data_IF_196387865536
#
_entry.id   IF_196387865536
#
_cell.length_a   1.000
_cell.length_b   1.000
_cell.length_c   1.000
_cell.angle_alpha   90.00
_cell.angle_beta   90.00
_cell.angle_gamma   90.00
#
_symmetry.space_group_name_H-M   'P 1'
#
loop_
_entity.id
_entity.type
_entity.pdbx_description
1 polymer ?
#
# COMPACT_ATOMS: atom_id res chain seq x y z
N UNK A 1 -19.74 -1.55 2.18
CA UNK A 1 -18.22 -1.20 2.14
C UNK A 1 -17.81 -0.28 1.25
N UNK A 2 -17.52 1.25 0.87
CA UNK A 2 -17.10 2.11 0.33
C UNK A 2 -15.61 1.47 -0.29
N UNK A 3 -15.36 1.54 -1.83
CA UNK A 3 -14.40 1.48 -2.35
C UNK A 3 -13.27 2.28 -2.37
N UNK A 4 -11.81 1.94 -1.87
CA UNK A 4 -10.61 2.62 -1.72
C UNK A 4 -10.11 2.96 -3.67
N UNK A 5 -9.63 3.96 -3.72
CA UNK A 5 -8.56 4.21 -4.54
C UNK A 5 -7.33 4.65 -3.91
N UNK A 6 -6.56 4.43 -4.15
CA UNK A 6 -4.91 4.87 -3.38
C UNK A 6 -4.15 4.90 -4.11
N UNK A 7 -3.77 6.04 -4.64
CA UNK A 7 -2.57 6.68 -5.19
C UNK A 7 -1.08 6.56 -4.90
N UNK A 8 -0.38 5.69 -4.95
CA UNK A 8 0.76 5.82 -4.69
C UNK A 8 1.68 6.28 -5.38
N UNK A 9 2.57 7.66 -5.41
CA UNK A 9 3.00 8.57 -5.89
C UNK A 9 4.51 7.67 -6.53
N UNK A 10 4.87 7.06 -5.59
CA UNK A 10 6.38 6.11 -5.92
C UNK A 10 7.24 6.86 -5.72
N UNK A 11 8.95 7.08 -5.69
CA UNK A 11 9.74 8.31 -6.36
C UNK A 11 9.15 9.56 -7.11
N UNK A 12 8.08 9.90 -6.75
CA UNK A 12 7.96 10.85 -7.34
C UNK A 12 7.10 12.29 -6.84
N UNK A 13 7.24 13.30 -7.51
CA UNK A 13 6.41 14.57 -7.12
C UNK A 13 7.33 15.63 -6.55
N UNK A 14 6.85 17.15 -6.48
CA UNK A 14 7.39 17.55 -6.16
C UNK A 14 6.51 18.72 -4.85
N UNK A 15 6.53 20.12 -4.09
CA UNK A 15 5.66 20.68 -3.75
C UNK A 15 4.71 21.02 -5.01
N UNK A 16 5.25 21.73 -5.65
CA UNK A 16 4.62 22.09 -6.43
C UNK A 16 3.30 21.94 -7.35
N UNK A 17 3.84 20.26 -7.31
CA UNK A 17 2.96 19.24 -8.06
C UNK A 17 1.84 18.68 -6.93
N UNK A 18 2.73 18.83 -5.72
CA UNK A 18 1.46 18.18 -4.66
C UNK A 18 0.37 19.11 -4.83
N UNK A 19 0.58 20.92 -4.52
CA UNK A 19 0.01 21.54 -4.62
C UNK A 19 -1.57 22.05 -5.72
N UNK A 20 -0.98 21.41 -7.21
CA UNK A 20 -1.41 21.42 -8.22
C UNK A 20 -2.90 20.55 -8.04
N UNK A 21 -2.22 19.29 -7.64
CA UNK A 21 -2.79 17.97 -7.50
C UNK A 21 -4.15 18.26 -6.47
N UNK A 22 -3.63 18.51 -5.41
CA UNK A 22 -4.83 19.27 -4.08
C UNK A 22 -5.66 20.17 -4.83
N UNK A 23 -5.31 20.96 -5.50
CA UNK A 23 -6.68 21.96 -6.11
C UNK A 23 -7.77 21.52 -6.78
N UNK A 24 -6.18 20.37 -7.89
CA UNK A 24 -7.76 19.78 -8.71
C UNK A 24 -9.10 18.83 -8.01
N UNK A 25 -8.02 18.16 -7.28
CA UNK A 25 -8.79 17.23 -6.09
C UNK A 25 -9.91 17.58 -5.50
N UNK A 26 -10.04 18.91 -4.90
CA UNK A 26 -11.11 20.07 -4.35
C UNK A 26 -11.85 20.55 -5.02
N UNK A 27 -11.43 20.62 -6.30
CA UNK A 27 -12.35 21.16 -7.19
C UNK A 27 -12.82 20.17 -7.76
N UNK A 28 -12.53 19.03 -8.04
CA UNK A 28 -13.64 17.70 -8.13
C UNK A 28 -14.67 17.64 -7.56
N UNK A 29 -14.74 17.64 -6.04
CA UNK A 29 -15.27 17.27 -4.87
C UNK A 29 -15.24 16.05 -4.44
N UNK A 30 -16.89 15.83 -3.50
CA UNK A 30 -16.90 14.19 -3.59
C UNK A 30 -17.04 13.31 -4.88
N UNK A 31 -16.23 12.34 -4.88
CA UNK A 31 -16.44 10.96 -6.35
C UNK A 31 -17.35 9.64 -5.43
N UNK A 32 -18.02 9.90 -4.50
CA UNK A 32 -18.38 8.56 -3.68
C UNK A 32 -17.54 7.74 -3.75
N UNK A 33 -16.23 7.44 -3.64
CA UNK A 33 -15.54 6.86 -3.44
C UNK A 33 -14.81 7.27 -1.96
N UNK A 34 -13.72 6.18 -1.45
CA UNK A 34 -12.42 6.55 -0.52
C UNK A 34 -11.61 6.98 -1.21
N UNK A 35 -10.82 8.11 -0.81
CA UNK A 35 -9.46 7.99 -1.75
C UNK A 35 -8.40 8.17 -0.56
N UNK A 36 -7.34 7.71 -1.10
CA UNK A 36 -6.27 7.48 -0.03
C UNK A 36 -4.79 8.52 -1.67
N UNK A 37 -3.41 9.11 -0.94
CA UNK A 37 -2.73 9.44 -1.32
C UNK A 37 -1.39 9.50 -0.60
N UNK A 38 -0.50 8.91 -1.11
CA UNK A 38 1.10 7.83 -0.89
C UNK A 38 1.94 8.91 -1.68
N UNK A 39 2.11 10.28 -1.14
CA UNK A 39 3.36 10.50 -1.73
C UNK A 39 4.81 10.45 -0.85
N UNK A 40 5.88 10.35 -1.29
CA UNK A 40 7.19 10.69 -0.70
C UNK A 40 7.11 11.32 0.39
N UNK A 41 7.87 10.75 1.47
CA UNK A 41 7.94 11.53 3.22
C UNK A 41 8.12 13.05 2.96
N UNK A 42 9.08 13.18 2.18
CA UNK A 42 9.26 14.78 1.95
C UNK A 42 7.83 15.49 2.13
N UNK A 43 6.66 14.92 1.55
CA UNK A 43 5.58 15.84 0.92
C UNK A 43 4.56 15.31 2.28
N UNK A 44 4.29 14.20 2.80
CA UNK A 44 3.42 13.62 3.75
C UNK A 44 2.57 14.71 4.40
N UNK A 45 3.36 15.50 5.29
CA UNK A 45 2.94 16.35 6.59
C UNK A 45 2.32 17.76 5.86
N UNK A 46 2.78 18.26 4.30
CA UNK A 46 2.30 19.15 3.56
C UNK A 46 0.70 18.13 3.16
N UNK A 47 0.67 17.07 2.30
CA UNK A 47 -0.41 16.68 1.61
C UNK A 47 -1.80 16.42 2.75
N UNK A 48 -1.23 16.16 4.31
CA UNK A 48 -1.75 16.00 5.37
C UNK A 48 -2.90 16.97 5.95
N UNK A 49 -2.09 18.43 5.87
CA UNK A 49 -2.08 19.82 6.24
C UNK A 49 -3.55 19.81 5.13
N UNK A 50 -3.03 20.10 4.10
CA UNK A 50 -3.96 20.77 2.77
C UNK A 50 -4.80 20.16 2.36
N UNK A 51 -5.30 18.40 2.83
CA UNK A 51 -6.14 17.69 2.65
C UNK A 51 -7.35 17.62 3.42
N UNK A 52 -7.20 18.09 4.93
CA UNK A 52 -7.61 18.24 6.18
C UNK A 52 -8.89 18.77 5.98
N UNK A 53 -9.92 18.05 6.56
CA UNK A 53 -11.21 17.89 6.17
C UNK A 53 -11.99 17.85 4.68
N UNK A 54 -11.16 17.26 3.81
CA UNK A 54 -11.22 16.93 2.10
C UNK A 54 -12.25 15.42 2.41
N UNK A 55 -11.79 14.42 3.37
CA UNK A 55 -12.45 13.17 3.06
C UNK A 55 -11.03 12.45 2.46
N UNK A 56 -9.93 13.08 1.85
CA UNK A 56 -9.09 12.15 1.25
C UNK A 56 -7.61 12.08 2.31
N UNK A 57 -7.46 10.61 2.66
CA UNK A 57 -6.86 10.09 3.27
C UNK A 57 -5.38 10.49 2.95
N UNK A 58 -4.11 10.41 4.08
CA UNK A 58 -2.90 10.54 3.52
C UNK A 58 -1.84 8.98 4.13
N UNK A 59 -1.14 8.48 3.01
CA UNK A 59 -0.64 7.54 4.10
C UNK A 59 1.01 7.79 2.92
N UNK A 60 1.52 6.67 3.90
CA UNK A 60 3.26 6.88 3.89
C UNK A 60 3.23 5.40 2.88
N UNK A 61 4.59 5.52 2.10
CA UNK A 61 5.13 4.12 1.11
C UNK A 61 5.89 3.38 1.57
N UNK A 62 6.66 3.54 2.91
CA UNK A 62 6.86 2.20 3.50
C UNK A 62 6.88 3.28 5.49
N UNK A 63 7.47 2.02 6.30
CA UNK A 63 7.62 2.40 7.26
C UNK A 63 8.99 1.64 8.09
N UNK A 64 9.85 1.82 8.51
CA UNK A 64 10.59 0.79 9.57
C UNK A 64 9.57 0.10 10.56
N UNK A 65 10.55 -0.96 11.54
CA UNK A 65 9.90 -1.73 12.24
C UNK A 65 9.89 -1.28 13.35
N UNK A 66 11.06 -0.77 13.98
CA UNK A 66 11.13 -0.11 15.11
C UNK A 66 10.48 1.40 15.55
N UNK A 67 9.88 1.76 16.43
CA UNK A 67 9.41 2.98 16.55
C UNK A 67 10.35 4.08 16.20
N UNK A 68 11.66 4.28 17.16
CA UNK A 68 12.83 5.08 16.94
C UNK A 68 14.00 4.08 17.15
N UNK A 69 14.96 4.79 16.94
CA UNK A 69 16.87 4.14 17.24
C UNK A 69 17.66 4.43 16.03
N UNK A 70 18.74 3.88 15.86
CA UNK A 70 19.94 3.96 15.32
C UNK A 70 19.72 3.47 13.83
N UNK A 71 18.53 4.07 12.92
CA UNK A 71 18.64 4.06 12.10
C UNK A 71 18.09 5.40 11.06
N UNK A 72 19.26 5.94 10.93
CA UNK A 72 19.55 6.67 9.88
C UNK A 72 19.18 6.98 8.82
N UNK A 73 17.91 7.61 7.96
CA UNK A 73 17.35 7.89 7.03
C UNK A 73 15.97 7.47 6.55
N UNK A 74 15.73 6.48 8.20
CA UNK A 74 14.71 5.42 7.84
C UNK A 74 13.21 6.51 8.50
N UNK A 75 12.13 6.07 8.44
CA UNK A 75 10.48 7.11 8.26
C UNK A 75 10.05 5.62 9.42
N UNK A 76 9.97 6.15 11.04
CA UNK A 76 8.68 4.69 12.04
C UNK A 76 7.40 5.30 10.99
N UNK A 77 6.26 4.35 11.56
CA UNK A 77 5.40 4.28 11.45
C UNK A 77 4.76 5.29 12.93
N UNK A 78 5.62 5.08 13.46
CA UNK A 78 5.14 6.48 14.64
C UNK A 78 5.16 8.11 14.08
N UNK A 79 6.54 8.05 13.34
CA UNK A 79 6.46 9.36 12.74
C UNK A 79 5.41 9.72 11.89
N UNK A 80 5.31 8.61 11.14
CA UNK A 80 4.19 8.92 10.17
C UNK A 80 2.55 9.50 10.28
N UNK A 81 2.53 8.97 11.55
CA UNK A 81 1.04 9.56 12.35
C UNK A 81 1.27 10.39 13.06
N UNK A 82 2.06 11.04 13.44
CA UNK A 82 2.91 12.18 13.92
C UNK A 82 2.23 13.21 12.82
N UNK A 83 2.93 12.89 11.56
CA UNK A 83 2.87 14.12 10.16
C UNK A 83 1.35 13.64 9.82
N UNK A 84 0.72 13.15 10.08
CA UNK A 84 -0.61 12.95 9.63
C UNK A 84 -1.41 12.07 8.76
N UNK A 85 -0.39 11.10 8.62
CA UNK A 85 -0.67 10.21 7.88
C UNK A 85 -1.72 9.17 8.84
N UNK A 86 -2.77 8.38 7.52
CA UNK A 86 -3.91 7.24 8.49
C UNK A 86 -3.57 5.90 7.82
N UNK A 87 -2.39 5.61 6.80
CA UNK A 87 -2.21 4.36 6.10
C UNK A 87 -0.71 4.37 5.94
N UNK A 88 -0.56 3.19 5.40
CA UNK A 88 1.30 2.93 5.10
C UNK A 88 1.00 1.48 4.24
N UNK A 89 1.76 1.76 2.96
CA UNK A 89 2.39 0.76 2.41
C UNK A 89 3.17 -0.18 2.69
N UNK A 90 3.09 -1.54 3.16
CA UNK A 90 4.51 -2.16 3.44
C UNK A 90 4.58 -3.51 1.99
N UNK A 91 5.69 -3.75 1.83
CA UNK A 91 5.73 -5.16 1.32
C UNK A 91 5.65 -4.89 -0.29
N UNK A 92 5.83 -3.36 -0.77
CA UNK A 92 5.66 -3.41 -2.20
C UNK A 92 6.56 -4.01 -2.78
N UNK A 93 6.19 -4.39 -4.13
CA UNK A 93 7.10 -5.51 -5.13
C UNK A 93 8.36 -4.59 -5.03
N UNK A 94 8.13 -3.38 -5.50
CA UNK A 94 9.81 -2.34 -5.74
C UNK A 94 10.13 -2.91 -4.85
N UNK A 95 10.05 -3.03 -3.19
CA UNK A 95 10.79 -3.18 -2.01
C UNK A 95 11.27 -4.09 -1.67
N UNK A 96 10.49 -5.49 -2.19
CA UNK A 96 10.44 -6.95 -1.98
C UNK A 96 12.13 -7.12 -2.97
N UNK A 97 11.98 -6.69 -3.88
CA UNK A 97 12.88 -6.80 -5.40
C UNK A 97 13.97 -5.88 -5.13
N UNK A 98 13.75 -4.58 -4.67
CA UNK A 98 15.40 -3.75 -4.69
C UNK A 98 15.57 -3.59 -3.31
N UNK A 99 15.23 -3.96 -2.46
CA UNK A 99 15.61 -4.09 -1.29
C UNK A 99 16.01 -5.21 -0.19
N UNK A 100 15.55 -6.49 -0.74
CA UNK A 100 15.08 -7.73 -0.74
C UNK A 100 14.23 -8.32 0.35
N UNK A 101 13.11 -7.10 0.44
CA UNK A 101 12.14 -7.40 1.80
C UNK A 101 11.43 -8.69 1.73
N UNK A 102 12.10 -9.08 3.27
CA UNK A 102 11.02 -10.74 3.27
C UNK A 102 9.91 -10.63 4.02
N UNK A 103 9.15 -11.40 4.07
CA UNK A 103 7.37 -11.56 4.31
C UNK A 103 7.69 -11.36 5.83
N UNK A 104 8.85 -11.94 6.85
CA UNK A 104 8.91 -11.26 8.03
C UNK A 104 9.43 -10.01 8.04
N UNK A 105 9.94 -9.48 7.83
CA UNK A 105 10.46 -7.90 7.67
C UNK A 105 8.60 -6.93 7.22
N UNK A 106 8.08 -7.53 6.35
CA UNK A 106 6.75 -6.66 5.92
C UNK A 106 5.99 -6.87 7.53
N UNK A 107 5.76 -8.18 7.46
CA UNK A 107 4.78 -8.46 8.75
C UNK A 107 5.38 -7.63 10.15
N UNK A 108 6.59 -7.67 10.27
CA UNK A 108 7.03 -6.27 11.27
C UNK A 108 6.38 -4.80 11.19
N UNK A 109 6.63 -4.41 10.01
CA UNK A 109 6.14 -3.25 9.73
C UNK A 109 4.93 -3.07 9.80
N UNK A 110 4.28 -4.03 8.91
CA UNK A 110 2.40 -3.88 9.32
C UNK A 110 2.26 -3.94 10.96
N UNK A 111 2.97 -4.76 12.04
CA UNK A 111 2.76 -4.70 13.20
C UNK A 111 3.23 -3.38 13.82
N UNK A 112 4.15 -2.85 13.28
CA UNK A 112 4.51 -1.60 13.94
C UNK A 112 3.29 -0.52 13.37
N UNK A 113 3.13 -0.20 12.03
CA UNK A 113 1.73 0.64 11.41
C UNK A 113 0.74 0.06 12.34
N UNK A 114 0.67 -0.82 12.75
CA UNK A 114 -1.16 -1.32 14.13
C UNK A 114 -0.75 -0.65 15.03
N UNK A 115 0.48 -0.37 15.53
CA UNK A 115 1.13 -0.61 16.95
C UNK A 115 0.61 1.23 16.88
N UNK A 116 0.68 1.91 16.07
CA UNK A 116 1.09 3.07 15.92
C UNK A 116 -0.25 3.62 15.47
N UNK A 117 -1.28 3.49 15.35
CA UNK A 117 -2.47 3.48 14.57
C UNK A 117 -2.68 3.74 13.43
N UNK A 118 -1.58 3.22 12.51
CA UNK A 118 -2.19 3.64 11.26
C UNK A 118 -2.70 2.20 10.72
N UNK A 119 -3.68 2.23 9.35
CA UNK A 119 -3.76 1.42 8.59
C UNK A 119 -2.79 0.76 7.78
N UNK A 120 -2.62 -0.55 7.94
CA UNK A 120 -1.55 -1.10 7.10
C UNK A 120 -1.70 -1.84 5.78
N UNK A 121 -1.26 -1.15 4.20
CA UNK A 121 -1.45 -1.89 3.09
C UNK A 121 -0.77 -2.76 2.67
N UNK A 122 -1.43 -4.24 2.98
CA UNK A 122 0.22 -5.10 2.72
C UNK A 122 -0.09 -5.76 1.22
N UNK A 123 1.23 -5.51 0.88
CA UNK A 123 1.18 -5.82 -0.75
C UNK A 123 2.17 -6.92 -0.78
N UNK A 124 1.00 -8.47 -1.87
CA UNK A 124 1.47 -9.25 -1.85
C UNK A 124 1.10 -9.41 -4.16
N UNK A 125 2.10 -10.44 -4.72
CA UNK A 125 1.72 -10.67 -6.02
C UNK A 125 3.16 -11.21 -5.73
N UNK A 126 2.59 -12.12 -7.92
CA UNK A 126 3.51 -13.10 -8.42
C UNK A 126 4.24 -12.48 -9.06
N UNK A 127 5.47 -13.35 -9.44
CA UNK A 127 6.21 -12.73 -10.90
C UNK A 127 6.07 -13.38 -11.84
N UNK A 128 6.13 -12.79 -13.20
CA UNK A 128 5.60 -13.39 -14.49
C UNK A 128 5.86 -15.18 -14.62
N UNK A 129 7.19 -15.25 -13.73
CA UNK A 129 7.66 -16.88 -13.88
C UNK A 129 6.72 -18.07 -12.99
N UNK A 130 6.49 -17.34 -12.15
CA UNK A 130 5.47 -18.15 -11.23
C UNK A 130 4.13 -18.02 -11.71
N UNK A 131 3.72 -16.97 -12.55
CA UNK A 131 2.32 -16.89 -12.72
C UNK A 131 2.11 -17.98 -14.52
N UNK A 132 3.42 -18.11 -14.96
CA UNK A 132 3.61 -19.11 -16.17
C UNK A 132 3.69 -20.34 -15.74
N UNK A 133 4.23 -20.49 -14.39
CA UNK A 133 4.29 -22.09 -13.79
C UNK A 133 3.05 -22.54 -12.68
N UNK A 134 1.74 -21.59 -12.80
CA UNK A 134 0.54 -21.75 -12.29
C UNK A 134 0.35 -21.63 -10.85
N UNK A 135 2.02 -20.88 -10.08
CA UNK A 135 1.74 -21.16 -9.32
C UNK A 135 1.47 -20.21 -8.22
N UNK A 136 0.50 -18.99 -9.01
CA UNK A 136 0.10 -17.90 -8.33
C UNK A 136 -0.18 -17.87 -6.79
N UNK A 137 -1.35 -18.87 -6.43
CA UNK A 137 -1.77 -18.90 -5.77
C UNK A 137 -1.26 -19.59 -4.15
N UNK A 138 -0.06 -20.58 -4.71
CA UNK A 138 0.83 -20.83 -3.57
C UNK A 138 2.27 -19.79 -3.27
N UNK A 139 2.33 -18.69 -4.31
CA UNK A 139 3.35 -17.79 -3.54
C UNK A 139 2.69 -16.76 -2.98
N UNK A 140 1.23 -15.89 -3.54
CA UNK A 140 0.89 -15.36 -2.60
C UNK A 140 0.21 -16.35 -1.30
N UNK A 141 -0.53 -17.34 -1.08
CA UNK A 141 -0.45 -17.79 0.10
C UNK A 141 0.61 -17.67 1.25
N UNK A 142 1.66 -17.84 0.31
CA UNK A 142 2.68 -18.00 1.21
C UNK A 142 3.49 -16.35 2.20
N UNK A 143 3.39 -15.55 0.89
CA UNK A 143 3.71 -14.12 1.35
C UNK A 143 2.57 -13.64 2.52
N UNK A 144 1.16 -14.07 2.10
CA UNK A 144 0.02 -13.57 3.02
C UNK A 144 0.67 -14.51 5.01
N UNK A 145 0.81 -15.92 4.89
CA UNK A 145 0.94 -16.43 5.58
C UNK A 145 2.55 -15.75 6.45
N UNK A 146 3.19 -15.37 5.39
CA UNK A 146 4.59 -14.57 6.03
C UNK A 146 4.49 -12.91 6.22
N UNK A 147 3.66 -12.39 5.76
CA UNK A 147 3.58 -11.00 6.16
C UNK A 147 2.62 -10.27 6.68
N UNK A 148 1.23 -11.48 6.97
CA UNK A 148 0.18 -10.30 7.92
C UNK A 148 0.40 -10.87 9.35
N UNK A 149 0.41 -10.03 10.16
CA UNK A 149 0.63 -10.17 11.22
C UNK A 149 -1.12 -10.88 11.93
N UNK A 150 -1.14 -11.94 12.92
CA UNK A 150 -2.09 -12.73 13.65
C UNK A 150 -2.84 -11.60 13.70
N UNK A 151 -4.34 -12.28 13.51
CA UNK A 151 -5.40 -11.55 13.50
C UNK A 151 -6.14 -10.24 12.53
N UNK A 152 -4.94 -10.15 11.65
CA UNK A 152 -4.92 -9.24 10.54
C UNK A 152 -6.28 -8.57 10.37
N UNK A 153 -6.43 -7.66 10.24
CA UNK A 153 -7.62 -7.19 9.58
C UNK A 153 -7.70 -5.77 8.57
N UNK A 154 -6.72 -5.59 8.11
CA UNK A 154 -6.47 -4.90 7.39
C UNK A 154 -6.37 -4.99 5.99
N UNK A 155 -5.89 -3.96 5.11
CA UNK A 155 -6.28 -3.78 3.70
C UNK A 155 -5.01 -4.65 2.98
N UNK A 156 -5.19 -5.47 2.11
CA UNK A 156 -4.62 -6.11 1.58
C UNK A 156 -4.13 -5.72 -0.40
N UNK A 157 -3.19 -5.69 -1.04
CA UNK A 157 -3.07 -5.53 -1.91
C UNK A 157 -2.28 -6.18 -3.03
N UNK A 158 -3.40 -6.50 -3.94
CA UNK A 158 -3.04 -7.68 -4.96
C UNK A 158 -2.12 -6.55 -6.18
N UNK A 159 -0.80 -7.34 -6.16
CA UNK A 159 0.27 -6.71 -7.29
C UNK A 159 0.51 -7.81 -8.21
N UNK A 160 -0.07 -7.74 -9.57
CA UNK A 160 0.19 -8.89 -10.36
C UNK A 160 2.24 -8.02 -11.07
N UNK A 161 2.63 -8.51 -10.28
CA UNK A 161 4.51 -7.65 -10.77
C UNK A 161 4.31 -7.77 -11.88
N UNK A 162 4.12 -9.24 -12.77
CA UNK A 162 4.18 -9.35 -14.41
C UNK A 162 3.72 -8.28 -14.70
N UNK A 163 2.58 -7.53 -14.18
CA UNK A 163 1.48 -6.04 -15.07
C UNK A 163 2.03 -5.21 -14.51
N UNK A 164 2.77 -4.72 -13.65
CA UNK A 164 3.44 -3.25 -13.41
C UNK A 164 3.97 -2.73 -14.42
N UNK A 165 3.90 -1.45 -14.79
CA UNK A 165 4.50 -0.34 -15.74
C UNK A 165 5.22 -1.58 -17.20
N UNK A 166 4.25 -2.65 -17.64
CA UNK A 166 5.01 -3.54 -18.45
C UNK A 166 3.58 -3.51 -19.34
N UNK A 167 2.57 -2.78 -19.38
CA UNK A 167 1.52 -2.35 -20.19
C UNK A 167 0.54 -3.58 -20.28
N UNK A 168 1.00 -4.70 -19.70
CA UNK A 168 0.18 -5.94 -19.45
C UNK A 168 -0.75 -5.64 -18.45
N UNK A 169 -2.14 -5.99 -18.61
CA UNK A 169 -3.11 -6.11 -17.47
C UNK A 169 -3.77 -7.36 -17.52
N UNK A 170 -3.87 -7.72 -16.62
CA UNK A 170 -4.72 -9.04 -16.18
C UNK A 170 -6.19 -9.09 -16.51
N UNK A 171 -6.59 -10.35 -17.07
CA UNK A 171 -8.08 -9.99 -17.12
C UNK A 171 -8.80 -10.28 -15.79
N UNK A 172 -10.18 -9.74 -15.91
CA UNK A 172 -10.85 -9.21 -14.80
C UNK A 172 -11.12 -10.53 -13.73
N UNK A 173 -11.72 -11.72 -14.71
CA UNK A 173 -11.41 -13.17 -14.37
C UNK A 173 -10.50 -13.08 -13.31
N UNK A 174 -8.99 -13.41 -13.93
CA UNK A 174 -7.84 -13.24 -13.23
C UNK A 174 -7.79 -12.34 -11.91
N UNK A 175 -8.07 -10.92 -11.78
CA UNK A 175 -8.32 -10.69 -10.56
C UNK A 175 -9.18 -10.75 -9.90
N UNK A 176 -10.28 -11.04 -9.80
CA UNK A 176 -11.77 -11.95 -9.73
C UNK A 176 -10.79 -12.62 -8.65
N UNK A 177 -10.70 -13.87 -9.18
CA UNK A 177 -10.36 -14.81 -8.91
C UNK A 177 -9.25 -15.02 -7.87
N UNK A 178 -7.97 -14.11 -8.08
CA UNK A 178 -7.17 -13.93 -6.89
C UNK A 178 -7.73 -12.60 -5.50
N UNK A 179 -8.49 -11.93 -5.79
CA UNK A 179 -8.89 -11.45 -4.86
C UNK A 179 -10.06 -12.59 -3.90
N UNK A 180 -10.78 -13.06 -4.33
CA UNK A 180 -11.97 -14.04 -3.58
C UNK A 180 -10.66 -15.08 -3.01
N UNK A 181 -9.57 -15.56 -3.27
CA UNK A 181 -8.41 -16.25 -2.88
C UNK A 181 -8.08 -15.83 -1.56
N UNK A 182 -7.41 -14.15 -1.83
CA UNK A 182 -6.99 -13.72 -0.48
C UNK A 182 -7.99 -13.68 0.72
N UNK A 183 -9.36 -13.03 -0.21
CA UNK A 183 -10.19 -13.27 1.30
C UNK A 183 -10.36 -14.24 2.11
N UNK A 184 -10.36 -15.35 1.27
CA UNK A 184 -10.73 -16.22 1.74
C UNK A 184 -9.46 -16.88 2.79
N UNK A 185 -8.53 -16.39 2.27
CA UNK A 185 -7.33 -16.87 3.59
C UNK A 185 -7.16 -16.29 4.24
N UNK A 186 -7.15 -14.88 4.52
CA UNK A 186 -6.91 -14.16 5.14
C UNK A 186 -8.17 -13.29 5.89
N UNK A 187 -8.07 -12.60 7.08
CA UNK A 187 -8.74 -11.53 7.76
C UNK A 187 -9.39 -10.01 7.19
N UNK A 188 -8.38 -10.14 5.40
CA UNK A 188 -8.53 -8.81 5.52
C UNK A 188 -9.56 -8.30 5.31
N UNK A 189 -9.92 -7.05 5.28
CA UNK A 189 -11.40 -5.95 5.02
C UNK A 189 -11.54 -5.86 3.65
N UNK A 190 -10.60 -5.25 3.21
CA UNK A 190 -10.18 -5.42 1.82
C UNK A 190 -9.53 -5.80 1.06
N UNK A 191 -9.45 -6.07 -0.27
CA UNK A 191 -8.66 -6.00 -1.29
C UNK A 191 -8.37 -5.16 -2.49
N UNK A 192 -7.12 -4.51 -2.93
CA UNK A 192 -6.73 -3.59 -3.43
C UNK A 192 -6.17 -4.22 -5.15
N UNK A 193 -6.42 -3.49 -6.18
CA UNK A 193 -5.91 -4.25 -7.46
C UNK A 193 -4.95 -3.35 -7.37
N UNK A 194 -3.57 -3.73 -7.40
CA UNK A 194 -2.14 -2.90 -7.19
C UNK A 194 -1.12 -3.21 -8.97
N UNK A 195 -1.82 -2.86 -10.09
CA UNK A 195 -1.24 -3.15 -11.31
C UNK A 195 -1.57 -1.64 -12.42
N UNK A 196 -1.13 -2.18 -13.32
CA UNK A 196 -1.43 -0.93 -14.53
C UNK A 196 -3.11 -1.04 -14.77
N UNK A 197 -3.68 0.12 -14.95
CA UNK A 197 -5.14 0.20 -15.32
C UNK A 197 -5.22 1.05 -16.73
#
# INVERSE_FOLDING_TARGET
MRILIAGNWKMNGSRHQLDAWVDAMMAAGSVGVDLLVCPPFTLIERAARLLAGSGVAVGGQDCHAAAEGAFTGDVSAVMLRDVGATHVIVGHSERRAGYAESDAAVRRKAEAALAAGLAPIVCVGETADQRRAGTQKQVIGAQLDGSLPPGFSGIVAYEPVWAIGTGLVPSLADVAAMHAFILGRCGATQVLYGGSV
#
